data_IF_947509031548
#
_entry.id   IF_947509031548
#
_cell.length_a   1.000
_cell.length_b   1.000
_cell.length_c   1.000
_cell.angle_alpha   90.00
_cell.angle_beta   90.00
_cell.angle_gamma   90.00
#
_symmetry.space_group_name_H-M   'P 1'
#
loop_
_entity.id
_entity.type
_entity.pdbx_description
1 polymer ?
#
# COMPACT_ATOMS: atom_id res chain seq x y z
N UNK A 1 -0.11 -21.27 10.78
CA UNK A 1 -0.81 -21.03 10.36
C UNK A 1 -0.96 -21.77 8.92
N UNK A 2 -1.04 -22.69 8.71
CA UNK A 2 -0.60 -23.50 7.47
C UNK A 2 -1.38 -23.99 6.00
N UNK A 3 -2.67 -22.75 6.73
CA UNK A 3 -4.02 -23.63 5.62
C UNK A 3 -4.50 -22.87 4.76
N UNK A 4 -3.85 -21.66 4.04
CA UNK A 4 -3.94 -20.72 3.55
C UNK A 4 -3.59 -21.22 1.77
N UNK A 5 -2.35 -21.52 2.24
CA UNK A 5 -1.68 -21.92 1.16
C UNK A 5 -2.25 -23.18 0.23
N UNK A 6 -2.59 -24.09 0.92
CA UNK A 6 -3.44 -25.39 -0.13
C UNK A 6 -4.91 -24.67 -0.57
N UNK A 7 -4.82 -24.38 0.01
CA UNK A 7 -6.52 -23.72 -0.24
C UNK A 7 -6.34 -22.37 -1.75
N UNK A 8 -5.41 -21.68 -1.79
CA UNK A 8 -5.39 -20.78 -2.84
C UNK A 8 -4.66 -21.31 -4.17
N UNK A 9 -4.42 -22.77 -3.73
CA UNK A 9 -3.94 -23.32 -4.87
C UNK A 9 -4.68 -24.76 -5.51
N UNK A 10 -5.33 -24.66 -5.08
CA UNK A 10 -6.81 -25.44 -5.26
C UNK A 10 -7.32 -24.80 -6.41
N UNK A 11 -7.47 -23.94 -6.25
CA UNK A 11 -8.18 -22.58 -7.54
C UNK A 11 -7.77 -22.81 -8.72
N UNK A 12 -8.69 -22.61 -9.52
CA UNK A 12 -7.82 -22.33 -10.96
C UNK A 12 -7.43 -20.58 -11.43
N UNK A 13 -6.17 -20.93 -11.94
CA UNK A 13 -6.00 -19.38 -11.83
C UNK A 13 -6.65 -18.59 -12.64
N UNK A 14 -6.95 -17.11 -12.67
CA UNK A 14 -8.17 -16.38 -13.34
C UNK A 14 -9.71 -16.42 -12.50
N UNK A 15 -9.86 -17.51 -11.85
CA UNK A 15 -11.02 -17.48 -11.38
C UNK A 15 -11.08 -16.32 -10.23
N UNK A 16 -10.14 -16.36 -9.42
CA UNK A 16 -10.05 -15.75 -8.01
C UNK A 16 -9.98 -13.84 -8.64
N UNK A 17 -10.76 -13.16 -8.51
CA UNK A 17 -10.74 -11.81 -8.96
C UNK A 17 -9.87 -10.96 -7.84
N UNK A 18 -10.13 -11.27 -6.53
CA UNK A 18 -10.35 -10.67 -5.19
C UNK A 18 -9.87 -11.87 -4.33
N UNK A 19 -8.43 -11.20 -3.33
CA UNK A 19 -7.46 -12.26 -2.51
C UNK A 19 -7.73 -11.42 -0.99
N UNK A 20 -8.11 -11.59 0.29
CA UNK A 20 -8.06 -11.20 1.28
C UNK A 20 -7.62 -12.10 2.73
N UNK A 21 -6.50 -11.90 2.66
CA UNK A 21 -5.48 -12.44 3.55
C UNK A 21 -5.92 -11.71 5.18
N UNK A 22 -6.93 -12.04 6.26
CA UNK A 22 -6.31 -11.63 7.53
C UNK A 22 -5.40 -11.93 8.22
N UNK A 23 -4.50 -11.00 9.05
CA UNK A 23 -3.75 -11.07 9.90
C UNK A 23 -2.89 -12.39 9.65
N UNK A 24 -1.54 -12.51 9.29
CA UNK A 24 -0.30 -13.17 9.20
C UNK A 24 0.76 -12.83 10.26
N UNK A 25 0.84 -13.97 11.28
CA UNK A 25 1.81 -13.03 12.03
C UNK A 25 3.54 -12.67 11.60
N UNK A 26 3.99 -12.23 11.96
CA UNK A 26 5.71 -11.33 11.56
C UNK A 26 6.27 -13.02 11.04
N UNK A 27 6.13 -13.62 11.90
CA UNK A 27 7.31 -15.04 11.68
C UNK A 27 6.63 -15.71 10.33
N UNK A 28 5.53 -15.54 9.72
CA UNK A 28 5.02 -16.11 8.38
C UNK A 28 5.47 -15.21 7.05
N UNK A 29 6.37 -14.40 7.28
CA UNK A 29 6.78 -13.50 5.71
C UNK A 29 7.09 -14.33 4.53
N UNK A 30 7.87 -15.86 5.13
CA UNK A 30 8.12 -16.79 3.95
C UNK A 30 7.06 -17.82 3.79
N UNK A 31 5.75 -17.56 4.26
CA UNK A 31 4.66 -17.80 3.35
C UNK A 31 3.91 -17.05 2.65
N UNK A 32 3.57 -15.70 2.62
CA UNK A 32 3.30 -14.49 1.85
C UNK A 32 3.96 -14.51 0.98
N UNK A 33 5.40 -14.03 1.13
CA UNK A 33 6.32 -15.04 -0.19
C UNK A 33 5.65 -15.32 -1.15
N UNK A 34 5.98 -17.12 -0.65
CA UNK A 34 5.24 -17.76 -1.83
C UNK A 34 4.09 -17.62 -2.09
N UNK A 35 3.26 -16.63 -1.84
CA UNK A 35 2.05 -16.45 -1.90
C UNK A 35 1.85 -15.67 -3.39
N UNK A 36 3.24 -14.73 -3.18
CA UNK A 36 3.28 -13.83 -4.10
C UNK A 36 4.14 -14.89 -5.70
N UNK A 37 3.78 -15.68 -5.43
CA UNK A 37 4.97 -16.67 -6.30
C UNK A 37 3.97 -17.50 -7.02
N UNK A 38 2.62 -17.41 -6.81
CA UNK A 38 1.49 -18.24 -6.87
C UNK A 38 0.73 -17.66 -8.14
N UNK A 39 0.27 -18.31 -9.18
CA UNK A 39 -0.49 -18.05 -10.21
C UNK A 39 -1.73 -17.33 -10.11
N UNK A 40 -1.98 -17.83 -8.98
CA UNK A 40 -3.96 -17.03 -8.40
C UNK A 40 -3.57 -15.84 -7.98
N UNK A 41 -2.56 -15.14 -7.30
CA UNK A 41 -2.10 -14.24 -7.14
C UNK A 41 -2.00 -12.99 -8.09
N UNK A 42 -0.96 -13.80 -9.33
CA UNK A 42 -0.54 -12.69 -10.90
C UNK A 42 -1.54 -12.38 -11.81
N UNK A 43 -2.54 -13.34 -11.30
CA UNK A 43 -3.74 -12.95 -12.23
C UNK A 43 -5.03 -12.08 -10.80
N UNK A 44 -4.92 -11.93 -9.81
CA UNK A 44 -5.79 -11.47 -8.92
C UNK A 44 -6.17 -10.26 -9.50
N UNK A 45 -6.95 -9.20 -9.07
CA UNK A 45 -7.34 -7.77 -9.25
C UNK A 45 -7.28 -7.20 -8.37
N UNK A 46 -7.46 -7.42 -7.12
CA UNK A 46 -7.87 -7.13 -5.86
C UNK A 46 -7.09 -8.06 -4.44
N UNK A 47 -6.02 -7.00 -4.17
CA UNK A 47 -5.61 -7.71 -2.67
C UNK A 47 -5.96 -6.87 -1.20
N UNK A 48 -5.97 -7.82 -0.80
CA UNK A 48 -6.43 -7.40 1.00
C UNK A 48 -5.12 -7.69 1.76
N UNK A 49 -4.30 -7.15 2.38
CA UNK A 49 -3.35 -8.26 3.28
C UNK A 49 -2.81 -7.63 4.23
N UNK A 50 -3.01 -7.89 5.36
CA UNK A 50 -2.58 -7.21 7.07
C UNK A 50 -1.13 -8.01 7.43
N UNK A 51 -0.16 -7.20 7.27
CA UNK A 51 1.31 -7.81 6.88
C UNK A 51 1.94 -6.22 6.76
N UNK A 52 3.13 -6.52 7.49
CA UNK A 52 4.19 -5.41 7.05
C UNK A 52 5.23 -5.37 5.92
N UNK A 53 4.94 -5.18 4.58
CA UNK A 53 5.91 -4.58 3.68
C UNK A 53 6.47 -3.77 3.18
N UNK A 54 8.05 -4.10 2.77
CA UNK A 54 8.52 -3.00 2.63
C UNK A 54 8.16 -2.29 1.34
N UNK A 55 8.62 -1.22 1.00
CA UNK A 55 7.97 -0.15 -0.14
C UNK A 55 8.53 -0.65 -1.53
N UNK A 56 9.80 -1.11 -1.51
CA UNK A 56 9.89 -2.75 -2.99
C UNK A 56 9.24 -3.43 -2.86
N UNK A 57 8.59 -4.64 -1.73
CA UNK A 57 7.61 -5.59 -2.49
C UNK A 57 6.51 -4.74 -3.01
N UNK A 58 5.75 -3.30 -2.95
CA UNK A 58 4.69 -3.23 -3.52
C UNK A 58 4.99 -3.57 -4.95
N UNK A 59 6.06 -3.89 -5.90
CA UNK A 59 6.48 -3.97 -7.49
C UNK A 59 5.70 -4.89 -7.48
N UNK A 60 5.61 -5.97 -6.79
CA UNK A 60 4.73 -7.39 -6.77
C UNK A 60 3.34 -6.87 -6.65
N UNK A 61 2.83 -6.30 -6.99
CA UNK A 61 1.43 -5.49 -7.18
C UNK A 61 1.25 -4.43 -8.69
N UNK A 62 1.93 -4.64 -9.29
CA UNK A 62 1.89 -3.85 -10.35
C UNK A 62 0.80 -4.53 -11.80
N UNK A 63 0.79 -5.61 -11.93
CA UNK A 63 -1.01 -5.64 -12.15
C UNK A 63 -2.19 -6.23 -11.30
N UNK A 64 -2.16 -5.36 -10.10
CA UNK A 64 -3.32 -4.98 -9.51
C UNK A 64 -4.10 -3.68 -9.77
N UNK A 65 -5.79 -3.99 -9.70
CA UNK A 65 -6.24 -2.36 -9.62
C UNK A 65 -6.26 -1.50 -8.37
N UNK A 66 -5.99 -2.62 -7.50
CA UNK A 66 -6.59 -2.29 -6.00
C UNK A 66 -6.00 -3.17 -5.20
N UNK A 67 -5.39 -2.77 -4.10
CA UNK A 67 -4.86 -3.06 -2.82
C UNK A 67 -4.78 -2.30 -1.70
N UNK A 68 -4.78 -2.99 -0.48
CA UNK A 68 -4.51 -2.81 1.22
C UNK A 68 -3.35 -3.93 1.61
N UNK A 69 -2.40 -3.16 2.82
CA UNK A 69 -1.41 -3.47 3.01
C UNK A 69 -0.83 -2.43 3.83
N UNK A 70 -0.17 -3.09 5.50
CA UNK A 70 0.54 -2.28 6.24
C UNK A 70 2.24 -2.14 5.57
N UNK A 71 2.83 -1.63 6.01
CA UNK A 71 4.31 -0.81 4.90
C UNK A 71 4.43 -1.41 6.61
N UNK A 72 6.27 -1.85 6.52
CA UNK A 72 7.19 -1.61 7.49
C UNK A 72 7.02 -0.23 8.27
N UNK A 73 6.82 -0.82 9.56
CA UNK A 73 6.38 0.01 10.86
C UNK A 73 7.94 0.54 11.66
N UNK A 74 8.83 -0.13 11.26
CA UNK A 74 10.36 -0.03 11.85
C UNK A 74 11.00 1.42 11.20
N UNK A 75 10.70 1.96 10.23
CA UNK A 75 11.17 3.20 8.97
C UNK A 75 10.31 4.09 8.79
N UNK A 76 10.11 5.14 8.74
CA UNK A 76 9.29 6.56 8.12
C UNK A 76 9.24 5.98 6.97
N UNK A 77 7.96 5.67 6.21
CA UNK A 77 7.56 5.59 4.92
C UNK A 77 8.45 6.51 3.96
N UNK A 78 8.73 5.95 3.03
CA UNK A 78 9.53 6.18 2.07
C UNK A 78 8.46 7.08 1.14
N UNK A 79 7.85 7.81 0.97
CA UNK A 79 6.25 8.10 0.39
C UNK A 79 6.83 8.44 -0.86
N UNK A 80 7.99 9.21 -1.38
CA UNK A 80 8.63 8.90 -2.62
C UNK A 80 8.93 8.12 -3.55
N UNK A 81 9.46 6.81 -2.73
CA UNK A 81 9.38 5.64 -3.41
C UNK A 81 8.46 4.86 -3.17
N UNK A 82 7.50 5.60 -2.53
CA UNK A 82 5.77 4.66 -3.14
C UNK A 82 5.37 5.36 -4.12
N UNK A 83 5.23 6.61 -4.74
CA UNK A 83 4.88 7.54 -5.45
C UNK A 83 5.52 6.90 -7.16
N UNK A 84 6.87 6.91 -7.00
CA UNK A 84 7.60 6.27 -7.88
C UNK A 84 7.05 4.87 -8.19
N UNK A 85 6.81 3.83 -7.83
CA UNK A 85 6.40 2.78 -8.12
C UNK A 85 4.79 2.62 -8.18
N UNK A 86 4.18 3.27 -7.58
CA UNK A 86 2.43 3.40 -7.98
C UNK A 86 2.55 4.03 -9.74
N UNK A 87 2.96 5.29 -9.43
CA UNK A 87 3.00 5.89 -10.69
C UNK A 87 2.65 5.17 -12.26
N UNK A 88 3.94 4.07 -11.80
CA UNK A 88 4.45 3.33 -13.12
C UNK A 88 3.27 1.99 -13.32
N UNK A 89 2.20 1.93 -12.41
CA UNK A 89 0.95 0.96 -12.67
C UNK A 89 -0.13 0.90 -13.38
N UNK A 90 0.06 0.23 -14.44
CA UNK A 90 -0.72 0.74 -15.93
C UNK A 90 -2.42 0.27 -15.48
N UNK A 91 -2.49 -0.73 -14.58
CA UNK A 91 -3.74 -1.35 -14.31
C UNK A 91 -4.46 -0.59 -12.79
N UNK A 92 -3.65 0.32 -12.44
CA UNK A 92 -3.99 0.85 -10.98
C UNK A 92 -4.79 1.61 -11.00
N UNK A 93 -5.82 1.28 -10.18
CA UNK A 93 -7.00 2.44 -9.67
C UNK A 93 -7.08 2.91 -8.37
N UNK A 94 -6.26 2.45 -7.22
CA UNK A 94 -6.22 2.71 -5.87
C UNK A 94 -5.78 2.03 -5.09
N UNK A 95 -5.23 2.40 -3.98
CA UNK A 95 -4.49 1.50 -2.50
C UNK A 95 -4.98 2.23 -1.56
N UNK A 96 -4.51 1.61 -0.48
CA UNK A 96 -4.70 2.03 1.41
C UNK A 96 -3.25 1.37 2.00
N UNK A 97 -2.38 2.33 2.34
CA UNK A 97 -1.51 1.81 2.80
C UNK A 97 -1.13 2.20 4.04
N UNK A 98 -1.67 0.98 5.18
CA UNK A 98 -1.28 1.18 6.64
C UNK A 98 0.54 1.82 7.29
N UNK A 99 0.53 2.55 7.91
CA UNK A 99 2.23 3.29 8.67
C UNK A 99 1.85 3.33 9.94
N UNK A 100 2.29 2.20 10.47
CA UNK A 100 1.88 1.98 12.32
C UNK A 100 3.63 3.20 12.55
N UNK A 101 3.24 3.76 13.24
CA UNK A 101 4.45 4.58 14.34
C UNK A 101 4.50 4.69 15.65
N UNK A 102 5.36 4.22 16.74
CA UNK A 102 5.78 4.04 18.02
C UNK A 102 5.05 5.44 18.80
N UNK A 103 5.40 6.91 18.22
CA UNK A 103 5.20 8.03 18.99
C UNK A 103 5.46 9.46 18.20
N UNK A 104 5.44 9.18 16.93
CA UNK A 104 6.19 10.29 16.08
C UNK A 104 4.77 11.64 15.61
N UNK A 105 4.73 12.45 16.90
CA UNK A 105 3.79 13.49 16.47
C UNK A 105 4.19 14.18 15.41
N UNK A 106 5.22 14.22 14.32
CA UNK A 106 5.37 14.47 13.36
C UNK A 106 5.63 13.86 12.24
N UNK A 107 4.93 12.59 12.08
CA UNK A 107 5.26 12.08 10.83
C UNK A 107 4.06 12.47 9.54
N UNK A 108 2.99 13.24 10.01
CA UNK A 108 2.50 13.95 8.66
C UNK A 108 3.28 14.37 7.93
N UNK A 109 3.59 15.74 8.99
CA UNK A 109 4.61 16.86 8.44
C UNK A 109 5.69 16.35 8.17
N UNK A 110 6.41 15.34 8.15
CA UNK A 110 7.20 14.56 7.32
C UNK A 110 7.23 14.14 6.43
N UNK A 111 5.90 13.46 6.00
CA UNK A 111 5.19 13.24 4.71
C UNK A 111 5.15 13.87 3.78
N UNK A 112 4.24 15.00 4.55
CA UNK A 112 4.13 15.99 3.77
C UNK A 112 5.04 17.26 3.09
N UNK A 113 6.15 17.21 3.71
CA UNK A 113 7.25 17.78 3.35
C UNK A 113 8.23 17.15 2.16
N UNK A 114 7.85 15.85 2.42
CA UNK A 114 8.34 14.80 1.41
C UNK A 114 7.67 14.72 0.10
N UNK A 115 6.50 15.11 -0.23
CA UNK A 115 5.45 15.53 -1.30
C UNK A 115 5.64 16.88 -1.75
N UNK A 116 6.46 17.65 -0.65
CA UNK A 116 6.64 19.10 -1.34
C UNK A 116 5.50 19.81 -1.11
N UNK A 117 4.43 19.58 0.28
CA UNK A 117 4.04 20.49 0.73
C UNK A 117 4.30 21.65 1.37
N UNK A 118 3.66 22.67 1.71
CA UNK A 118 3.93 23.61 2.76
C UNK A 118 2.71 23.66 4.27
N UNK A 119 3.52 22.73 4.68
CA UNK A 119 2.70 22.47 6.53
C UNK A 119 2.45 23.57 6.82
N UNK A 120 1.20 23.50 7.19
CA UNK A 120 1.04 24.43 8.31
C UNK A 120 1.60 24.49 9.76
N UNK A 121 1.72 25.67 10.29
CA UNK A 121 1.95 25.23 11.95
C UNK A 121 0.95 24.90 12.84
N UNK A 122 0.82 23.72 13.75
CA UNK A 122 0.01 23.09 14.32
C UNK A 122 -0.44 21.89 14.36
N UNK A 123 -1.29 21.55 14.77
CA UNK A 123 -1.99 20.42 14.65
C UNK A 123 -2.59 19.74 13.58
N UNK A 124 -2.08 18.99 12.94
CA UNK A 124 -2.34 18.36 11.65
C UNK A 124 -3.03 16.87 11.26
N UNK A 125 -4.19 16.62 11.06
CA UNK A 125 -5.02 15.34 10.89
C UNK A 125 -4.72 15.26 9.63
N UNK A 126 -5.26 15.84 8.33
CA UNK A 126 -4.72 15.05 7.19
C UNK A 126 -3.88 16.02 6.14
N UNK A 127 -3.39 15.27 5.39
CA UNK A 127 -2.75 16.05 4.31
C UNK A 127 -3.11 15.20 3.06
N UNK A 128 -3.65 16.28 2.02
CA UNK A 128 -3.91 15.84 0.67
C UNK A 128 -3.17 16.78 -0.15
N UNK A 129 -2.71 15.54 -1.45
CA UNK A 129 -1.05 15.96 -2.50
C UNK A 129 -1.95 15.30 -3.54
N UNK A 130 -1.75 16.06 -4.49
CA UNK A 130 -1.88 15.58 -5.89
C UNK A 130 -0.49 15.86 -6.82
N UNK A 131 -0.42 14.16 -7.48
CA UNK A 131 0.85 14.50 -8.47
C UNK A 131 0.46 14.23 -9.95
N UNK A 132 0.71 14.63 -10.58
CA UNK A 132 0.72 14.60 -12.07
C UNK A 132 1.48 13.19 -12.59
N UNK A 133 0.65 12.38 -13.00
CA UNK A 133 1.52 11.24 -13.89
C UNK A 133 2.10 11.66 -15.05
N UNK A 134 3.57 11.78 -15.74
CA UNK A 134 4.37 12.22 -16.67
C UNK A 134 3.60 11.51 -17.94
N UNK A 135 3.63 12.17 -18.50
CA UNK A 135 3.36 12.08 -19.96
C UNK A 135 1.74 11.47 -20.20
N UNK A 136 0.71 11.67 -18.88
CA UNK A 136 -0.26 11.43 -18.57
C UNK A 136 -1.21 12.93 -18.02
N UNK A 137 -2.74 12.72 -18.36
CA UNK A 137 -3.62 13.43 -18.01
C UNK A 137 -4.17 13.03 -16.67
N UNK A 138 -3.34 12.01 -16.00
CA UNK A 138 -3.70 11.03 -15.21
C UNK A 138 -3.16 12.28 -13.70
N UNK A 139 -4.00 11.69 -13.26
CA UNK A 139 -3.15 12.42 -11.41
C UNK A 139 -2.96 10.71 -10.47
N UNK A 140 -2.07 11.42 -9.81
CA UNK A 140 -2.25 10.22 -8.44
C UNK A 140 -2.71 10.87 -7.16
N UNK A 141 -4.06 11.13 -6.64
CA UNK A 141 -4.26 11.56 -5.37
C UNK A 141 -3.95 11.06 -4.18
N UNK A 142 -2.88 11.75 -2.73
CA UNK A 142 -3.32 11.35 -1.77
C UNK A 142 -3.95 12.06 -0.82
N UNK A 143 -4.15 11.19 0.05
CA UNK A 143 -5.00 11.51 0.96
C UNK A 143 -4.33 10.55 2.32
N UNK A 144 -3.76 11.71 3.03
CA UNK A 144 -2.85 10.68 4.11
C UNK A 144 -3.49 10.92 5.32
N UNK A 145 -4.07 10.72 6.20
CA UNK A 145 -5.06 10.79 7.03
C UNK A 145 -4.43 10.16 9.30
N UNK A 146 -3.97 11.03 9.64
CA UNK A 146 -3.70 10.20 11.50
C UNK A 146 -4.69 9.77 12.28
N UNK A 147 -4.29 8.54 12.05
CA UNK A 147 -5.69 7.83 12.91
C UNK A 147 -4.87 7.94 14.30
N UNK A 148 -6.06 7.89 15.42
CA UNK A 148 -5.90 7.85 16.45
C UNK A 148 -5.47 6.35 16.72
N UNK A 149 -4.55 6.05 17.86
CA UNK A 149 -3.82 5.06 17.69
C UNK A 149 -2.74 4.52 16.95
N UNK A 150 -1.88 5.34 16.79
CA UNK A 150 -0.30 4.84 16.73
C UNK A 150 -0.40 4.53 15.50
N UNK A 151 -1.07 5.16 13.96
CA UNK A 151 -0.88 4.03 12.75
C UNK A 151 -1.47 5.76 11.72
N UNK A 152 -0.51 5.92 10.15
CA UNK A 152 -1.61 6.86 9.54
C UNK A 152 -1.93 5.68 8.20
N UNK A 153 -3.46 6.38 7.76
CA UNK A 153 -3.76 5.88 6.59
C UNK A 153 -3.51 6.99 5.17
N UNK A 154 -3.04 6.16 4.42
CA UNK A 154 -2.24 6.82 3.10
C UNK A 154 -3.08 5.87 1.89
N UNK A 155 -4.37 6.69 1.79
CA UNK A 155 -5.08 6.43 0.66
C UNK A 155 -4.51 6.88 -1.00
N UNK A 156 -4.64 6.21 -1.96
CA UNK A 156 -3.98 6.75 -2.95
C UNK A 156 -4.72 6.18 -4.25
N UNK A 157 -5.29 7.33 -5.29
CA UNK A 157 -6.25 7.17 -6.22
C UNK A 157 -5.89 7.69 -7.73
N UNK A 158 -6.18 7.02 -8.29
CA UNK A 158 -5.81 7.44 -10.13
C UNK A 158 -7.02 8.00 -10.22
N UNK A 159 -6.75 8.97 -10.57
CA UNK A 159 -7.87 10.26 -11.35
C UNK A 159 -7.62 10.90 -12.72
N UNK A 160 -8.79 11.38 -13.25
CA UNK A 160 -8.65 11.85 -14.61
C UNK A 160 -8.61 13.86 -14.61
#
# INVERSE_FOLDING_TARGET
MDQIFPFLLALNPGELESIHLRTIRPAERDQILRIFETEQFKQAKHVQLRMHLDEDDLLKFRHLKSFKCSLDSEKLVDIQRVREIISNFEQFESCELIHHYLEDEFLLRSIGEALGEEIPFGPLKTITHRYQIRESNEYLEFKIEDEKYYYCTIKITKTR
#
